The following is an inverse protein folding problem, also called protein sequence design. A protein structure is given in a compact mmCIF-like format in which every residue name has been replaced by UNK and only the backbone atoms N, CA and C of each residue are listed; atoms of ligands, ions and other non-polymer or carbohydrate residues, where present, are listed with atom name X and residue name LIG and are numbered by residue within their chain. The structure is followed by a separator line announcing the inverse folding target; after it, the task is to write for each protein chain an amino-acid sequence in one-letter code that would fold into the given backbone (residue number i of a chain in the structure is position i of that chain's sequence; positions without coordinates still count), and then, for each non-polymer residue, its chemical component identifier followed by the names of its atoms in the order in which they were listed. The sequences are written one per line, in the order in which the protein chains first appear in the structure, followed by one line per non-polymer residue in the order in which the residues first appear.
data_IF_249342576689
#
_entry.id   IF_249342576689
#
_cell.length_a   1.000
_cell.length_b   1.000
_cell.length_c   1.000
_cell.angle_alpha   90.00
_cell.angle_beta   90.00
_cell.angle_gamma   90.00
#
_symmetry.space_group_name_H-M   'P 1'
#
loop_
_entity.id
_entity.type
_entity.pdbx_description
1 polymer ?
#
# COMPACT_ATOMS: atom_id res chain seq x y z
N UNK A 1 -13.32 -11.75 -17.93
CA UNK A 1 -11.98 -10.93 -17.11
C UNK A 1 -11.17 -11.99 -17.14
N UNK A 2 -10.13 -12.43 -17.50
CA UNK A 2 -8.82 -13.59 -16.91
C UNK A 2 -8.02 -12.37 -16.27
N UNK A 3 -6.84 -13.07 -15.82
CA UNK A 3 -6.05 -11.80 -14.95
C UNK A 3 -4.77 -11.47 -15.68
N UNK A 4 -5.07 -11.96 -17.20
CA UNK A 4 -4.10 -11.11 -18.03
C UNK A 4 -4.83 -10.09 -18.48
N UNK A 5 -5.63 -9.77 -18.69
CA UNK A 5 -6.75 -8.63 -18.85
C UNK A 5 -6.20 -7.36 -17.64
N UNK A 6 -6.39 -7.48 -16.52
CA UNK A 6 -6.33 -6.72 -15.50
C UNK A 6 -4.36 -5.69 -15.90
N UNK A 7 -4.18 -4.39 -15.98
CA UNK A 7 -3.10 -3.83 -16.18
C UNK A 7 -3.26 -2.49 -15.13
N UNK A 8 -1.91 -2.46 -14.09
CA UNK A 8 -2.27 -0.60 -13.50
C UNK A 8 -2.46 0.28 -14.35
N UNK A 9 -3.40 0.81 -13.57
CA UNK A 9 -3.97 1.84 -14.59
C UNK A 9 -5.46 2.01 -14.89
N UNK A 10 -5.97 0.32 -15.23
CA UNK A 10 -7.09 0.12 -15.45
C UNK A 10 -8.46 0.55 -15.15
N UNK A 11 -9.44 1.66 -15.38
CA UNK A 11 -10.02 2.12 -14.80
C UNK A 11 -11.57 1.50 -15.32
N UNK A 12 -12.47 0.77 -14.14
CA UNK A 12 -13.98 -0.05 -14.00
C UNK A 12 -14.63 0.97 -13.00
N UNK A 13 -15.93 1.06 -13.56
CA UNK A 13 -16.98 1.81 -12.55
C UNK A 13 -16.49 3.00 -11.67
N UNK A 14 -15.49 3.87 -12.06
CA UNK A 14 -14.45 5.10 -11.20
C UNK A 14 -13.57 4.64 -10.32
N UNK A 15 -13.36 3.07 -10.58
CA UNK A 15 -12.27 3.02 -9.74
C UNK A 15 -11.05 2.39 -10.62
N UNK A 16 -9.97 3.01 -10.17
CA UNK A 16 -8.60 2.56 -11.02
C UNK A 16 -7.95 1.61 -10.41
N UNK A 17 -7.40 0.47 -11.02
CA UNK A 17 -6.66 -0.76 -10.15
C UNK A 17 -4.77 0.19 -10.17
N UNK A 18 -4.88 0.05 -9.13
CA UNK A 18 -3.05 0.57 -8.45
C UNK A 18 -2.16 -0.32 -7.81
N UNK A 19 -2.56 -1.68 -7.90
CA UNK A 19 -2.10 -2.45 -7.25
C UNK A 19 -2.72 -3.89 -7.77
N UNK A 20 -1.97 -4.87 -7.74
CA UNK A 20 -2.04 -6.07 -8.52
C UNK A 20 -0.82 -6.92 -8.53
N UNK A 21 -1.19 -8.29 -7.99
CA UNK A 21 -0.22 -9.73 -7.86
C UNK A 21 -0.96 -10.88 -7.65
N UNK A 22 0.45 -11.98 -7.45
CA UNK A 22 0.11 -13.63 -7.05
C UNK A 22 0.36 -13.57 -5.62
N UNK A 23 -0.75 -13.89 -4.58
CA UNK A 23 -0.59 -14.38 -3.35
C UNK A 23 0.05 -12.56 -2.45
N UNK A 24 0.20 -11.94 -3.14
CA UNK A 24 0.78 -10.26 -2.81
C UNK A 24 0.85 -9.55 -4.17
N UNK A 25 0.25 -8.15 -3.73
CA UNK A 25 0.58 -7.11 -4.77
C UNK A 25 2.30 -6.96 -4.72
N UNK A 26 2.72 -6.70 -6.22
CA UNK A 26 4.12 -6.83 -6.65
C UNK A 26 4.08 -5.77 -7.81
N UNK A 27 3.39 -5.73 -8.01
CA UNK A 27 3.15 -4.21 -8.97
C UNK A 27 1.90 -3.14 -8.89
N UNK A 28 2.50 -2.05 -9.01
CA UNK A 28 1.85 -1.00 -7.93
C UNK A 28 2.06 0.57 -9.10
N UNK A 29 0.90 1.08 -9.32
CA UNK A 29 1.01 2.34 -9.64
C UNK A 29 2.37 3.28 -9.20
N UNK A 30 2.83 3.97 -10.24
CA UNK A 30 4.07 4.78 -10.31
C UNK A 30 3.85 5.56 -8.41
N UNK A 31 2.48 6.15 -8.48
CA UNK A 31 2.37 6.88 -6.95
C UNK A 31 2.46 6.18 -6.24
N UNK A 32 1.72 5.25 -6.14
CA UNK A 32 1.60 4.21 -4.83
C UNK A 32 2.88 3.14 -4.49
N UNK A 33 3.60 3.03 -5.57
CA UNK A 33 4.81 2.23 -5.40
C UNK A 33 6.20 3.37 -4.83
N UNK A 34 6.31 4.50 -5.29
CA UNK A 34 6.93 5.41 -4.55
C UNK A 34 6.65 5.23 -2.87
N UNK A 35 5.24 5.27 -2.66
CA UNK A 35 4.60 5.84 -1.33
C UNK A 35 5.33 4.04 -0.52
N UNK A 36 4.82 3.46 -0.78
CA UNK A 36 4.91 1.88 -0.60
C UNK A 36 6.27 1.74 -0.25
N UNK A 37 7.33 1.91 -1.00
CA UNK A 37 8.78 2.09 -0.80
C UNK A 37 9.50 2.63 0.28
N UNK A 38 9.21 4.26 0.19
CA UNK A 38 9.63 4.89 1.09
C UNK A 38 8.70 4.37 2.51
N UNK A 39 7.28 4.34 3.03
CA UNK A 39 6.60 3.50 3.83
C UNK A 39 7.88 2.12 4.43
N UNK A 40 7.93 1.25 3.44
CA UNK A 40 8.83 0.27 3.59
C UNK A 40 10.53 0.34 4.14
N UNK A 41 10.90 1.45 3.41
CA UNK A 41 12.36 1.73 4.39
C UNK A 41 12.43 2.22 5.29
N UNK A 42 11.37 3.06 5.52
CA UNK A 42 10.86 3.90 6.98
C UNK A 42 11.13 2.93 8.42
N UNK A 43 10.30 2.15 8.14
CA UNK A 43 9.69 0.73 9.07
C UNK A 43 10.83 0.18 8.84
N UNK A 44 11.69 -0.40 8.24
CA UNK A 44 12.96 -0.80 8.15
C UNK A 44 13.89 0.12 8.97
N UNK A 45 14.19 1.36 9.06
CA UNK A 45 14.55 1.75 9.80
C UNK A 45 14.80 1.88 11.28
N UNK A 46 13.40 1.60 11.58
CA UNK A 46 13.00 2.17 12.95
C UNK A 46 12.91 0.51 13.78
N UNK A 47 12.91 -0.69 12.52
CA UNK A 47 13.31 -1.99 13.38
C UNK A 47 14.52 -2.14 13.77
N UNK A 48 15.62 -1.70 12.48
CA UNK A 48 17.05 -1.40 12.73
C UNK A 48 17.93 -1.03 13.94
N UNK A 49 16.66 -0.04 14.19
CA UNK A 49 17.06 0.95 15.48
C UNK A 49 16.44 0.41 16.44
N UNK A 50 15.68 -0.77 16.70
CA UNK A 50 14.98 -1.29 17.91
C UNK A 50 13.89 -0.51 18.24
N UNK A 51 13.36 0.20 17.31
CA UNK A 51 11.82 0.71 18.08
C UNK A 51 10.59 0.28 17.46
N UNK A 52 9.84 -0.12 18.53
CA UNK A 52 8.58 -0.78 17.97
C UNK A 52 7.84 0.50 17.41
N UNK A 53 6.95 -0.21 16.01
CA UNK A 53 6.32 0.93 15.47
C UNK A 53 4.65 1.70 16.07
N UNK A 54 4.34 0.79 16.98
CA UNK A 54 3.62 1.11 17.87
C UNK A 54 3.92 2.28 18.85
N UNK A 55 5.81 2.66 18.89
CA UNK A 55 5.83 3.71 19.71
C UNK A 55 5.76 5.00 18.25
N UNK A 56 5.80 4.77 17.42
CA UNK A 56 5.80 5.50 16.03
C UNK A 56 4.02 6.02 15.80
N UNK A 57 3.43 5.46 16.69
CA UNK A 57 2.03 5.49 16.56
C UNK A 57 1.27 4.85 15.09
N UNK A 58 2.03 3.81 14.37
CA UNK A 58 1.33 2.88 13.47
C UNK A 58 1.04 1.79 13.98
N UNK A 59 -0.41 1.69 14.86
CA UNK A 59 -0.97 0.85 15.20
C UNK A 59 -1.86 -0.12 13.85
N UNK A 60 -2.33 0.49 12.64
CA UNK A 60 -3.27 -0.04 11.84
C UNK A 60 -2.29 -0.38 10.72
N UNK A 61 -1.55 0.38 10.06
CA UNK A 61 -0.09 0.25 9.05
C UNK A 61 0.81 -0.43 9.47
N UNK A 62 0.74 -1.38 10.64
CA UNK A 62 1.92 -2.15 10.63
C UNK A 62 1.78 -3.55 9.71
N UNK A 63 1.13 -3.69 8.93
CA UNK A 63 0.56 -4.68 8.22
C UNK A 63 1.69 -4.86 6.90
N UNK A 64 2.43 -4.02 6.96
CA UNK A 64 3.35 -3.46 5.83
C UNK A 64 2.93 -3.07 4.40
N UNK A 65 3.33 -3.63 3.45
CA UNK A 65 2.78 -2.37 2.24
C UNK A 65 1.41 -2.44 1.89
N UNK A 66 0.36 -3.65 2.06
CA UNK A 66 -1.07 -3.90 1.45
C UNK A 66 -1.47 -3.10 2.47
N UNK A 67 -1.17 -2.77 4.05
CA UNK A 67 -1.68 -2.25 5.16
C UNK A 67 -1.64 -1.39 4.94
N UNK A 68 -0.52 -0.08 4.77
CA UNK A 68 -0.38 0.75 4.20
C UNK A 68 -1.07 1.63 3.04
N UNK A 69 -1.07 0.11 1.95
CA UNK A 69 -2.41 0.85 0.97
C UNK A 69 -3.69 0.45 1.38
N UNK A 70 -4.05 -0.17 2.13
CA UNK A 70 -5.42 -0.14 2.53
C UNK A 70 -5.53 1.73 3.09
N UNK A 71 -4.62 1.87 4.21
CA UNK A 71 -4.87 2.92 4.83
C UNK A 71 -5.39 3.99 4.01
N UNK A 72 -4.49 4.22 2.47
CA UNK A 72 -4.73 5.23 1.96
C UNK A 72 -6.63 4.87 1.00
N UNK A 73 -6.93 3.67 1.28
CA UNK A 73 -8.16 3.33 0.64
C UNK A 73 -8.33 2.66 -0.79
N UNK A 74 -6.84 1.81 -0.74
CA UNK A 74 -7.25 0.81 -1.87
C UNK A 74 -7.50 -0.36 -1.33
N UNK A 75 -8.59 -1.06 -1.86
CA UNK A 75 -9.74 -1.40 -1.75
C UNK A 75 -8.95 -2.88 -2.37
N UNK A 76 -8.93 -4.35 -1.58
CA UNK A 76 -7.94 -5.51 -1.86
C UNK A 76 -9.15 -6.62 -1.90
N UNK A 77 -10.82 -6.30 -1.27
CA UNK A 77 -11.07 -7.27 -1.18
C UNK A 77 -12.13 -7.35 -1.96
N UNK A 78 -12.57 -6.34 -3.01
CA UNK A 78 -13.49 -5.96 -4.06
C UNK A 78 -13.24 -6.55 -5.44
N UNK A 79 -12.23 -7.43 -5.58
CA UNK A 79 -12.63 -8.06 -6.81
C UNK A 79 -11.60 -9.64 -6.71
N UNK A 80 -11.74 -10.68 -5.58
CA UNK A 80 -10.90 -11.81 -5.62
C UNK A 80 -11.43 -12.69 -6.91
N UNK A 81 -10.67 -12.96 -7.18
CA UNK A 81 -10.64 -13.72 -8.84
C UNK A 81 -10.32 -15.29 -8.01
N UNK A 82 -10.62 -15.81 -7.89
CA UNK A 82 -11.00 -17.80 -7.67
C UNK A 82 -11.41 -18.22 -9.17
N UNK A 83 -10.15 -18.36 -10.18
CA UNK A 83 -10.90 -18.69 -11.15
C UNK A 83 -9.92 -20.14 -11.20
N UNK A 84 -10.84 -21.33 -11.55
CA UNK A 84 -10.81 -22.90 -11.82
C UNK A 84 -9.27 -22.91 -12.33
N UNK A 85 -8.37 -23.26 -11.57
CA UNK A 85 -7.18 -23.77 -12.48
C UNK A 85 -5.40 -22.86 -12.25
N UNK A 86 -5.66 -22.40 -11.19
CA UNK A 86 -4.35 -21.83 -10.67
C UNK A 86 -3.91 -22.28 -9.01
N UNK A 87 -3.39 -22.58 -8.45
CA UNK A 87 -3.34 -22.81 -6.70
C UNK A 87 -2.62 -21.66 -6.34
N UNK A 88 -3.49 -20.15 -6.67
CA UNK A 88 -2.99 -19.19 -6.03
C UNK A 88 -4.06 -17.92 -6.61
N UNK A 89 -3.87 -17.04 -4.94
CA UNK A 89 -4.70 -16.23 -4.63
C UNK A 89 -4.37 -14.66 -5.85
N UNK A 90 -5.33 -14.78 -7.13
CA UNK A 90 -4.94 -13.33 -7.39
C UNK A 90 -5.08 -12.27 -7.00
N UNK A 91 -4.33 -10.89 -6.30
CA UNK A 91 -4.43 -9.31 -5.67
C UNK A 91 -5.06 -8.52 -6.28
N UNK A 92 -6.11 -8.28 -6.30
CA UNK A 92 -6.16 -6.64 -7.11
C UNK A 92 -6.44 -5.45 -6.05
N UNK A 93 -5.70 -4.64 -5.99
CA UNK A 93 -5.91 -3.72 -4.98
C UNK A 93 -6.43 -2.08 -5.93
N UNK A 94 -8.01 -1.93 -5.10
CA UNK A 94 -8.87 -0.84 -6.11
C UNK A 94 -9.14 0.41 -5.57
N UNK A 95 -8.98 1.76 -6.20
CA UNK A 95 -8.95 2.52 -5.40
C UNK A 95 -10.07 3.55 -6.27
N UNK A 96 -11.29 4.54 -5.65
CA UNK A 96 -11.42 5.54 -6.15
C UNK A 96 -10.87 6.32 -6.97
N UNK A 97 -11.25 6.67 -8.19
CA UNK A 97 -10.05 7.87 -9.23
C UNK A 97 -10.36 9.06 -8.62
N UNK A 98 -11.32 9.16 -8.06
CA UNK A 98 -11.27 10.36 -7.53
C UNK A 98 -10.85 10.87 -6.47
N UNK A 99 -10.60 9.74 -5.75
CA UNK A 99 -9.74 10.01 -4.48
C UNK A 99 -8.25 9.82 -4.18
N UNK A 100 -7.45 9.23 -5.38
CA UNK A 100 -6.25 9.20 -5.78
C UNK A 100 -5.63 10.26 -5.30
N UNK A 101 -6.20 11.45 -6.09
CA UNK A 101 -5.12 13.20 -5.26
C UNK A 101 -5.05 13.19 -3.70
N UNK A 102 -6.07 13.00 -3.13
CA UNK A 102 -6.25 12.77 -1.66
C UNK A 102 -5.48 11.53 -1.20
N UNK A 103 -5.74 10.17 -1.26
CA UNK A 103 -4.36 9.13 -0.69
C UNK A 103 -3.45 9.72 -1.45
N UNK A 104 -2.51 10.32 -2.23
CA UNK A 104 -1.27 10.97 -2.52
C UNK A 104 -0.75 12.00 -1.56
N UNK A 105 -1.41 12.82 -1.44
CA UNK A 105 -1.39 13.37 -0.02
C UNK A 105 -1.51 12.91 1.52
N UNK A 106 -2.58 12.51 1.46
CA UNK A 106 -2.08 11.54 2.76
C UNK A 106 -1.17 10.91 2.95
N UNK A 107 -0.47 9.87 1.85
CA UNK A 107 0.52 9.28 2.03
C UNK A 107 1.83 10.05 1.93
N UNK A 108 1.67 11.21 1.20
CA UNK A 108 2.97 12.01 1.90
C UNK A 108 3.18 12.55 3.37
N UNK A 109 1.78 13.08 3.88
CA UNK A 109 1.88 13.30 5.45
C UNK A 109 2.18 11.95 5.92
N UNK A 110 1.46 10.65 5.97
CA UNK A 110 2.05 9.54 6.67
C UNK A 110 3.68 9.62 6.64
N UNK A 111 4.27 9.42 5.71
CA UNK A 111 5.79 9.44 5.37
C UNK A 111 6.64 11.12 6.16
N UNK A 112 5.97 11.68 6.42
CA UNK A 112 6.83 13.30 6.71
C UNK A 112 6.43 12.74 8.19
N UNK A 113 5.71 12.40 9.15
CA UNK A 113 5.39 12.64 10.17
C UNK A 113 6.11 11.09 10.45
N UNK A 114 6.04 10.14 9.99
CA UNK A 114 6.88 8.97 10.78
C UNK A 114 8.22 9.52 10.79
N UNK A 115 9.03 10.07 9.50
CA UNK A 115 10.16 10.33 9.67
C UNK A 115 10.14 11.59 10.59
N UNK A 116 9.50 11.96 10.75
CA UNK A 116 9.56 13.27 12.09
C UNK A 116 10.04 12.28 13.13
N UNK A 117 9.16 11.69 13.40
CA UNK A 117 9.38 10.86 14.89
C UNK A 117 10.40 9.63 14.76
N UNK A 118 10.69 9.69 14.10
CA UNK A 118 12.07 8.29 13.70
C UNK A 118 13.10 8.99 14.03
N UNK A 119 12.99 10.41 13.61
CA UNK A 119 14.20 11.90 13.75
C UNK A 119 14.62 11.92 15.37
N UNK A 120 13.60 12.15 15.66
CA UNK A 120 13.02 12.39 17.23
C UNK A 120 13.40 11.04 17.94
N UNK A 121 12.88 10.11 17.78
CA UNK A 121 13.78 9.17 18.47
C UNK A 121 15.23 8.47 18.61
N UNK A 122 15.76 8.76 17.27
CA UNK A 122 17.12 8.56 17.42
C UNK A 122 18.20 9.97 18.16
N UNK A 123 17.16 11.09 18.62
CA UNK A 123 17.92 11.52 19.12
C UNK A 123 17.95 12.18 20.84
N UNK A 124 16.92 11.04 20.84
CA UNK A 124 16.38 11.06 22.50
C UNK A 124 17.19 9.95 23.38
#
# INVERSE_FOLDING_TARGET
MKPEDYEIGLTKRSRTLVAMGDDWPDQWDCWLEDAVEKYSALVKQASDAGLALEDLGLEEEARGRQGFAESLGVDFESDFWEGECISGHFVCGWIKTKDIPKATATARQILAELKEKLAAAQNA
#
